data_IF_805104304185
#
_entry.id   IF_805104304185
#
_cell.length_a   1.000
_cell.length_b   1.000
_cell.length_c   1.000
_cell.angle_alpha   90.00
_cell.angle_beta   90.00
_cell.angle_gamma   90.00
#
_symmetry.space_group_name_H-M   'P 1'
#
loop_
_entity.id
_entity.type
_entity.pdbx_description
1 polymer ?
#
# COMPACT_ATOMS: atom_id res chain seq x y z
N UNK A 1 -18.07 10.72 9.25
CA UNK A 1 -18.40 8.96 8.53
C UNK A 1 -17.49 8.25 8.69
N UNK A 2 -17.71 7.05 9.13
CA UNK A 2 -16.60 6.22 8.91
C UNK A 2 -16.61 5.79 7.97
N UNK A 3 -15.22 5.45 6.69
CA UNK A 3 -14.47 4.90 5.89
C UNK A 3 -15.55 3.75 5.38
N UNK A 4 -15.71 4.07 3.72
CA UNK A 4 -16.13 2.15 3.19
C UNK A 4 -15.17 1.28 4.01
N UNK A 5 -13.69 1.08 4.11
CA UNK A 5 -12.72 0.42 4.30
C UNK A 5 -13.08 -0.33 5.96
N UNK A 6 -13.98 0.37 6.46
CA UNK A 6 -14.69 0.15 8.01
C UNK A 6 -16.09 -1.00 7.36
N UNK A 7 -16.38 -0.80 6.56
CA UNK A 7 -17.61 -2.27 6.15
C UNK A 7 -17.10 -3.51 6.33
N UNK A 8 -17.71 -4.16 6.97
CA UNK A 8 -17.22 -6.02 7.33
C UNK A 8 -17.88 -6.61 6.50
N UNK A 9 -19.15 -5.96 5.77
CA UNK A 9 -19.84 -7.49 5.27
C UNK A 9 -19.71 -6.78 3.75
N UNK A 10 -19.90 -5.63 3.15
CA UNK A 10 -19.91 -5.22 1.74
C UNK A 10 -18.57 -5.37 0.86
N UNK A 11 -17.75 -4.68 1.67
CA UNK A 11 -16.19 -4.63 1.31
C UNK A 11 -15.04 -5.68 0.98
N UNK A 12 -15.55 -6.82 1.88
CA UNK A 12 -14.70 -8.36 1.72
C UNK A 12 -15.12 -8.92 0.82
N UNK A 13 -16.44 -9.10 0.09
CA UNK A 13 -17.45 -9.45 -0.88
C UNK A 13 -16.40 -9.14 -2.39
N UNK A 14 -16.61 -7.48 -2.16
CA UNK A 14 -16.35 -6.92 -3.04
C UNK A 14 -15.07 -7.18 -3.65
N UNK A 15 -14.14 -7.11 -2.60
CA UNK A 15 -12.36 -7.28 -2.63
C UNK A 15 -12.19 -8.52 -3.53
N UNK A 16 -13.04 -9.27 -2.98
CA UNK A 16 -12.87 -10.92 -3.38
C UNK A 16 -13.38 -10.82 -4.90
N UNK A 17 -14.50 -10.19 -5.59
CA UNK A 17 -14.88 -10.11 -6.60
C UNK A 17 -14.26 -9.43 -7.66
N UNK A 18 -13.03 -8.64 -7.00
CA UNK A 18 -12.37 -7.70 -8.21
C UNK A 18 -11.10 -8.60 -8.19
N UNK A 19 -10.53 -9.31 -7.29
CA UNK A 19 -9.33 -10.22 -7.22
C UNK A 19 -9.75 -11.40 -7.88
N UNK A 20 -10.89 -12.37 -8.25
CA UNK A 20 -11.41 -13.26 -9.09
C UNK A 20 -11.54 -12.97 -10.35
N UNK A 21 -12.00 -11.48 -10.70
CA UNK A 21 -11.97 -10.64 -12.12
C UNK A 21 -13.32 -10.60 -12.34
N UNK A 22 -14.36 -10.90 -11.18
CA UNK A 22 -15.59 -10.78 -11.51
C UNK A 22 -16.31 -9.51 -11.67
N UNK A 23 -15.52 -8.47 -11.19
CA UNK A 23 -15.30 -7.16 -10.99
C UNK A 23 -14.62 -6.08 -12.56
N UNK A 24 -14.00 -7.28 -13.47
CA UNK A 24 -13.12 -7.07 -14.45
C UNK A 24 -11.74 -6.36 -14.61
N UNK A 25 -11.30 -6.51 -12.82
CA UNK A 25 -10.12 -6.43 -12.81
C UNK A 25 -9.05 -7.27 -13.48
N UNK A 26 -8.24 -6.69 -13.45
CA UNK A 26 -6.50 -7.45 -13.90
C UNK A 26 -5.50 -8.07 -12.79
N UNK A 27 -5.77 -9.18 -12.71
CA UNK A 27 -4.51 -9.94 -11.78
C UNK A 27 -3.35 -8.69 -11.80
N UNK A 28 -2.82 -8.78 -10.59
CA UNK A 28 -1.97 -7.68 -10.58
C UNK A 28 -0.75 -7.90 -11.27
N UNK A 29 -0.05 -9.26 -11.84
CA UNK A 29 0.74 -9.49 -13.12
C UNK A 29 0.56 -8.75 -14.53
N UNK A 30 -1.03 -8.65 -14.75
CA UNK A 30 -1.78 -8.18 -15.50
C UNK A 30 -2.04 -6.47 -15.92
N UNK A 31 -1.89 -5.98 -14.77
CA UNK A 31 -1.85 -4.50 -14.48
C UNK A 31 -1.00 -3.82 -15.36
N UNK A 32 -1.31 -2.85 -15.76
CA UNK A 32 -0.79 -1.28 -16.76
C UNK A 32 0.52 -0.97 -15.81
N UNK A 33 0.07 -1.28 -14.67
CA UNK A 33 1.20 -0.59 -13.53
C UNK A 33 1.98 -1.44 -13.01
N UNK A 34 1.85 -2.88 -13.44
CA UNK A 34 3.10 -3.73 -12.35
C UNK A 34 4.41 -3.83 -13.33
N UNK A 35 4.97 -3.18 -14.14
CA UNK A 35 6.69 -3.35 -14.71
C UNK A 35 6.95 -2.23 -13.84
N UNK A 36 6.56 -1.17 -12.99
CA UNK A 36 6.91 0.11 -11.72
C UNK A 36 7.04 -0.55 -10.55
N UNK A 37 5.86 -1.82 -10.37
CA UNK A 37 6.42 -2.04 -9.04
C UNK A 37 7.69 -3.14 -8.97
N UNK A 38 7.39 -4.45 -10.32
CA UNK A 38 8.11 -4.67 -10.60
C UNK A 38 10.25 -4.39 -10.40
N UNK A 39 10.23 -3.72 -11.31
CA UNK A 39 11.43 -2.30 -11.21
C UNK A 39 11.74 -1.50 -10.24
N UNK A 40 10.57 -1.32 -9.08
CA UNK A 40 11.05 -1.30 -7.93
C UNK A 40 11.73 -1.77 -6.87
N UNK A 41 10.73 -3.38 -6.82
CA UNK A 41 11.17 -4.46 -6.10
C UNK A 41 12.78 -4.82 -6.84
N UNK A 42 13.14 -5.06 -8.26
CA UNK A 42 14.11 -5.37 -8.41
C UNK A 42 15.40 -4.00 -8.02
N UNK A 43 15.09 -3.00 -7.91
CA UNK A 43 15.94 -2.35 -7.56
C UNK A 43 15.83 -2.34 -5.72
N UNK A 44 15.43 -2.46 -4.94
CA UNK A 44 15.39 -2.47 -3.86
C UNK A 44 16.09 -3.55 -3.51
N UNK A 45 16.21 -5.15 -3.77
CA UNK A 45 16.85 -6.00 -3.89
C UNK A 45 16.95 -6.64 -2.69
N UNK A 46 16.06 -6.46 -1.80
CA UNK A 46 15.49 -7.14 -0.22
C UNK A 46 15.43 -8.01 -0.26
N UNK A 47 15.11 -9.31 0.90
CA UNK A 47 14.54 -10.27 1.46
C UNK A 47 13.87 -10.39 2.36
N UNK A 48 13.31 -9.28 2.70
CA UNK A 48 12.02 -9.10 3.92
C UNK A 48 11.20 -8.29 3.06
N UNK A 49 9.74 -8.05 3.10
CA UNK A 49 8.82 -7.56 2.48
C UNK A 49 7.56 -7.25 3.72
N UNK A 50 7.47 -6.00 3.74
CA UNK A 50 6.47 -5.78 4.24
C UNK A 50 5.21 -4.73 3.80
N UNK A 51 4.09 -5.31 3.34
CA UNK A 51 2.66 -4.84 2.44
C UNK A 51 1.62 -4.53 3.26
N UNK A 52 2.03 -3.07 3.59
CA UNK A 52 0.65 -2.74 4.12
C UNK A 52 -0.19 -1.73 3.44
N UNK A 53 -1.59 -2.59 3.67
CA UNK A 53 -2.60 -2.79 3.19
C UNK A 53 -2.93 -3.53 1.82
N UNK A 54 -2.52 -4.97 2.39
CA UNK A 54 -2.38 -6.23 1.77
C UNK A 54 -3.36 -6.79 0.91
N UNK A 55 -4.71 -6.73 1.08
CA UNK A 55 -5.62 -6.51 0.64
C UNK A 55 -5.76 -7.88 0.35
N UNK A 56 -5.85 -8.95 -0.71
CA UNK A 56 -5.51 -10.61 -0.96
C UNK A 56 -4.30 -11.01 -0.89
N UNK A 57 -3.45 -10.15 -0.41
CA UNK A 57 -1.76 -10.63 -0.77
C UNK A 57 -1.54 -10.97 -2.13
N UNK A 58 -1.92 -10.55 -3.17
CA UNK A 58 -1.43 -10.69 -4.35
C UNK A 58 0.15 -10.19 -4.59
N UNK A 59 0.83 -9.29 -3.78
CA UNK A 59 2.08 -9.37 -4.05
C UNK A 59 2.95 -10.53 -3.55
N UNK A 60 2.14 -10.61 -2.31
CA UNK A 60 3.20 -11.50 -1.73
C UNK A 60 3.34 -13.20 -2.71
N UNK A 61 2.00 -13.42 -3.21
CA UNK A 61 1.86 -14.16 -4.42
C UNK A 61 2.92 -14.35 -5.43
N UNK A 62 2.97 -13.27 -5.57
CA UNK A 62 3.73 -13.04 -7.11
C UNK A 62 5.45 -12.90 -6.80
N UNK A 63 5.68 -12.05 -5.76
CA UNK A 63 7.35 -11.81 -5.16
C UNK A 63 7.33 -12.80 -4.12
N UNK A 64 7.15 -14.08 -4.47
CA UNK A 64 7.30 -15.51 -3.62
C UNK A 64 8.57 -15.83 -3.11
N UNK A 65 9.67 -15.53 -3.60
CA UNK A 65 11.22 -15.46 -2.88
C UNK A 65 11.29 -14.77 -2.07
N UNK A 66 10.49 -13.87 -1.35
CA UNK A 66 10.34 -12.71 -0.60
C UNK A 66 10.21 -13.50 0.82
N UNK A 67 10.36 -13.24 2.10
CA UNK A 67 10.08 -13.35 3.35
C UNK A 67 8.97 -12.50 3.57
N UNK A 68 7.41 -12.75 2.83
CA UNK A 68 6.44 -11.82 2.80
C UNK A 68 5.58 -12.20 3.81
N UNK A 69 5.13 -9.90 4.70
CA UNK A 69 4.01 -10.22 5.99
C UNK A 69 3.35 -9.50 4.98
N UNK A 70 2.02 -9.84 4.78
CA UNK A 70 0.70 -8.64 4.79
C UNK A 70 -0.25 -8.20 6.36
N UNK A 71 -0.45 -6.71 6.12
CA UNK A 71 -0.82 -6.45 6.93
C UNK A 71 -2.17 -5.03 6.66
N UNK A 72 -3.36 -5.68 7.53
CA UNK A 72 -4.43 -4.99 6.68
C UNK A 72 -5.24 -4.69 8.01
N UNK A 73 -6.70 -4.20 7.75
CA UNK A 73 -7.93 -4.05 8.99
C UNK A 73 -7.88 -5.82 9.14
N UNK A 74 -8.63 -6.05 10.42
CA UNK A 74 -8.61 -7.52 10.83
C UNK A 74 -9.94 -8.23 10.13
N UNK A 75 -11.02 -7.42 9.98
CA UNK A 75 -12.03 -8.19 8.65
C UNK A 75 -11.32 -8.57 6.95
N UNK A 76 -10.39 -7.58 6.72
CA UNK A 76 -10.25 -7.95 5.61
C UNK A 76 -9.03 -9.15 5.65
N UNK A 77 -8.43 -9.45 6.40
CA UNK A 77 -7.16 -10.28 6.58
C UNK A 77 -7.87 -11.50 6.80
N UNK A 78 -9.01 -12.08 7.99
CA UNK A 78 -9.96 -12.92 8.40
C UNK A 78 -10.97 -13.11 7.06
N UNK A 79 -11.41 -12.18 5.82
CA UNK A 79 -12.41 -12.41 4.70
C UNK A 79 -11.68 -12.77 3.51
N UNK A 80 -11.01 -12.22 3.40
CA UNK A 80 -10.65 -11.83 1.98
C UNK A 80 -8.93 -12.31 2.18
N UNK A 81 -8.19 -12.11 2.93
CA UNK A 81 -6.27 -12.39 2.74
C UNK A 81 -6.43 -13.52 2.91
N UNK A 82 -6.77 -14.09 3.98
CA UNK A 82 -6.73 -15.95 4.46
C UNK A 82 -7.32 -16.79 3.62
N UNK A 83 -8.82 -16.38 2.71
CA UNK A 83 -9.35 -16.96 1.40
C UNK A 83 -8.62 -16.80 0.53
N UNK A 84 -8.03 -15.80 0.10
CA UNK A 84 -7.08 -15.71 -1.28
C UNK A 84 -6.03 -15.94 -1.55
N UNK A 85 -5.53 -16.10 -0.11
CA UNK A 85 -3.91 -16.64 -0.58
C UNK A 85 -3.66 -17.34 0.65
N UNK A 86 -4.50 -18.11 1.25
CA UNK A 86 -3.94 -19.08 2.81
C UNK A 86 -2.52 -19.21 3.01
N UNK A 87 -1.39 -19.25 2.58
CA UNK A 87 -0.25 -19.77 2.48
C UNK A 87 0.48 -18.77 3.00
N UNK A 88 0.13 -17.33 2.70
CA UNK A 88 1.09 -16.05 3.11
C UNK A 88 0.80 -15.57 4.47
N UNK A 89 1.72 -15.07 5.14
CA UNK A 89 1.81 -14.57 6.47
C UNK A 89 1.11 -12.94 6.74
N UNK A 90 0.03 -13.05 8.14
CA UNK A 90 -0.90 -12.05 7.81
C UNK A 90 -0.97 -11.76 9.67
N UNK A 91 -0.81 -10.21 9.64
CA UNK A 91 -1.14 -9.89 10.63
C UNK A 91 -2.10 -8.56 10.66
N UNK A 92 -3.10 -8.19 11.55
CA UNK A 92 -3.94 -7.53 11.67
C UNK A 92 -3.41 -6.04 11.77
N UNK A 93 -3.79 -4.72 11.51
CA UNK A 93 -3.61 -3.62 12.10
C UNK A 93 -4.28 -2.45 11.57
N UNK A 94 -4.55 -1.27 12.34
CA UNK A 94 -5.34 -0.31 11.63
C UNK A 94 -3.97 0.92 11.69
N UNK A 95 -4.16 1.86 10.39
CA UNK A 95 -3.35 2.42 10.39
C UNK A 95 -3.52 3.95 11.24
N UNK A 96 -4.80 4.00 11.76
CA UNK A 96 -5.09 5.71 12.40
C UNK A 96 -4.43 5.26 14.03
N UNK A 97 -4.64 3.71 14.44
CA UNK A 97 -4.25 3.42 15.79
C UNK A 97 -3.14 2.65 16.40
N UNK A 98 -1.86 2.75 15.03
CA UNK A 98 -0.57 2.18 15.37
C UNK A 98 0.48 3.28 15.09
N UNK A 99 1.33 2.98 15.72
CA UNK A 99 2.80 3.61 15.79
C UNK A 99 3.84 3.19 14.80
N UNK A 100 3.44 2.13 13.91
CA UNK A 100 4.34 0.91 13.09
C UNK A 100 6.08 0.57 13.60
N UNK A 101 5.84 0.30 14.59
CA UNK A 101 6.82 -0.53 15.44
C UNK A 101 7.05 -1.69 14.73
N UNK A 102 6.11 -2.53 14.20
CA UNK A 102 6.27 -4.11 13.72
C UNK A 102 7.06 -3.70 12.05
N UNK A 103 7.21 -2.26 11.45
CA UNK A 103 7.95 -2.36 9.92
C UNK A 103 9.47 -2.36 10.36
N UNK A 104 9.83 -2.42 11.70
CA UNK A 104 11.83 -2.65 12.12
C UNK A 104 11.75 -3.79 11.53
N UNK A 105 13.38 -3.70 10.83
CA UNK A 105 14.08 -4.80 10.41
C UNK A 105 13.81 -5.08 9.31
N UNK A 106 12.51 -5.04 8.40
CA UNK A 106 12.28 -5.28 7.25
C UNK A 106 12.91 -4.71 6.32
N UNK A 107 13.66 -4.67 5.25
CA UNK A 107 14.32 -4.77 4.14
C UNK A 107 13.38 -3.86 3.14
N UNK A 108 11.99 -4.06 2.91
CA UNK A 108 11.14 -3.38 1.90
C UNK A 108 10.02 -3.16 2.84
N UNK A 109 9.73 -2.00 3.12
CA UNK A 109 8.05 -1.48 3.04
C UNK A 109 7.52 -1.14 2.24
N UNK A 110 6.22 -1.92 1.56
CA UNK A 110 5.86 -1.48 0.48
C UNK A 110 3.94 -0.66 1.07
N UNK A 111 4.35 -0.01 0.59
CA UNK A 111 2.08 1.10 0.53
C UNK A 111 1.80 0.76 -1.31
N UNK A 112 1.01 -0.08 -1.65
CA UNK A 112 0.81 -0.35 -2.89
C UNK A 112 -0.87 -0.10 -2.91
N UNK A 113 -1.33 1.57 -3.10
CA UNK A 113 -2.20 1.67 -2.72
C UNK A 113 -2.57 2.15 -1.59
N UNK A 114 -2.27 2.03 -0.61
CA UNK A 114 -2.82 2.27 0.64
C UNK A 114 -2.93 3.28 1.15
N UNK A 115 -1.82 4.15 1.23
CA UNK A 115 -1.24 5.25 1.72
C UNK A 115 -2.46 6.78 0.97
N UNK A 116 -3.19 5.87 -0.14
CA UNK A 116 -3.69 7.05 -1.27
C UNK A 116 -5.79 6.85 -0.74
N UNK A 117 -5.48 5.79 -0.06
CA UNK A 117 -6.80 5.39 0.65
C UNK A 117 -7.52 5.99 2.02
N UNK A 118 -6.22 7.17 2.63
CA UNK A 118 -6.54 7.44 4.15
C UNK A 118 -6.98 8.90 4.04
N UNK A 119 -7.17 9.15 5.17
CA UNK A 119 -7.63 10.67 4.88
C UNK A 119 -6.38 11.70 6.14
N UNK A 120 -5.27 10.83 6.75
CA UNK A 120 -4.28 11.45 6.76
C UNK A 120 -3.25 11.06 6.27
N UNK A 121 -3.01 11.30 4.74
CA UNK A 121 -2.17 10.43 4.14
C UNK A 121 -0.23 10.94 4.87
N UNK A 122 -0.50 12.20 4.95
CA UNK A 122 1.06 13.00 4.73
C UNK A 122 1.33 12.27 6.15
N UNK A 123 0.45 12.71 7.25
CA UNK A 123 0.86 12.19 8.96
C UNK A 123 1.35 10.87 8.63
N UNK A 124 0.59 9.41 8.05
CA UNK A 124 0.63 7.96 8.22
C UNK A 124 2.07 8.36 7.78
N UNK A 125 2.35 8.49 6.42
CA UNK A 125 3.60 8.29 5.93
C UNK A 125 5.08 8.80 6.36
N UNK A 126 4.40 10.03 7.33
CA UNK A 126 5.74 10.38 8.05
C UNK A 126 6.12 9.32 9.25
N UNK A 127 4.95 8.41 10.03
CA UNK A 127 4.98 7.50 10.88
C UNK A 127 5.67 6.21 10.05
N UNK A 128 5.58 5.83 9.16
CA UNK A 128 6.65 4.66 8.11
C UNK A 128 7.28 4.81 7.99
N UNK A 129 7.96 6.18 7.43
CA UNK A 129 9.13 6.99 7.08
C UNK A 129 9.93 6.76 8.56
N UNK A 130 9.80 7.03 9.41
CA UNK A 130 10.59 7.25 10.95
C UNK A 130 10.74 6.23 11.24
N UNK A 131 9.91 4.90 10.57
CA UNK A 131 10.45 3.71 11.55
C UNK A 131 10.88 2.78 10.62
N UNK A 132 10.87 3.12 8.82
CA UNK A 132 11.30 2.10 8.24
C UNK A 132 13.12 2.08 8.32
N UNK A 133 13.46 0.90 7.73
CA UNK A 133 15.24 1.24 8.26
C UNK A 133 16.26 1.01 6.88
N UNK A 134 15.19 1.10 5.74
CA UNK A 134 15.94 0.32 4.83
C UNK A 134 15.27 0.91 3.45
N UNK A 135 14.18 0.25 2.72
CA UNK A 135 13.47 1.30 1.57
C UNK A 135 11.66 1.14 1.72
N UNK A 136 11.47 2.20 1.54
CA UNK A 136 10.43 2.43 1.70
C UNK A 136 9.48 2.36 0.13
N UNK A 137 8.52 1.71 -0.44
CA UNK A 137 8.30 2.17 -1.87
C UNK A 137 6.71 2.27 -1.62
N UNK A 138 6.15 3.61 -1.97
CA UNK A 138 5.34 4.28 -2.31
C UNK A 138 4.68 3.78 -3.63
N UNK A 139 3.88 2.45 -3.70
CA UNK A 139 3.44 2.31 -5.90
C UNK A 139 2.12 2.97 -5.29
N UNK A 140 1.71 2.85 -6.96
CA UNK A 140 0.16 3.83 -7.01
C UNK A 140 -0.09 4.97 -6.29
N UNK A 141 0.74 5.83 -5.40
CA UNK A 141 0.41 6.83 -4.97
C UNK A 141 0.11 8.37 -5.58
N UNK A 142 -0.94 8.88 -5.16
CA UNK A 142 -1.31 10.32 -5.56
C UNK A 142 -0.15 11.75 -5.02
N UNK A 143 0.29 12.08 -5.83
CA UNK A 143 1.10 13.86 -5.35
C UNK A 143 0.34 15.02 -6.17
N UNK A 144 0.20 16.17 -4.97
CA UNK A 144 -0.23 17.34 -5.68
C UNK A 144 0.38 18.48 -4.71
N UNK A 145 0.44 19.63 -4.98
CA UNK A 145 1.13 20.50 -4.27
C UNK A 145 1.02 20.78 -3.12
N UNK A 146 -0.41 19.99 -2.68
CA UNK A 146 -1.16 20.41 -1.24
C UNK A 146 -2.03 18.91 -1.04
N UNK A 147 -2.11 18.71 0.15
CA UNK A 147 -2.71 17.53 0.41
C UNK A 147 -4.08 17.78 0.31
N UNK A 148 -4.77 16.30 -0.72
CA UNK A 148 -6.15 16.38 -1.03
C UNK A 148 -6.81 15.29 -0.62
N UNK A 149 -7.90 15.34 0.29
CA UNK A 149 -8.84 14.47 0.10
C UNK A 149 -10.22 14.32 -0.60
N UNK A 150 -10.44 13.35 -1.62
CA UNK A 150 -11.49 13.50 -2.41
C UNK A 150 -12.06 11.81 -1.84
N UNK A 151 -13.15 12.29 -1.92
CA UNK A 151 -14.49 10.64 -1.83
C UNK A 151 -14.11 10.08 -3.73
N UNK A 152 -14.60 8.78 -4.13
CA UNK A 152 -14.36 8.26 -4.98
C UNK A 152 -15.30 7.08 -5.05
N UNK A 153 -15.75 6.25 -6.21
CA UNK A 153 -16.60 4.79 -6.33
C UNK A 153 -15.78 4.08 -6.59
N UNK A 154 -15.36 3.30 -5.54
CA UNK A 154 -14.70 1.81 -6.21
C UNK A 154 -15.53 0.66 -5.70
N UNK A 155 -14.72 -0.52 -6.35
CA UNK A 155 -14.98 -1.83 -5.16
C UNK A 155 -16.69 -2.26 -5.14
N UNK A 156 -16.97 -2.22 -6.64
CA UNK A 156 -18.84 -2.25 -7.06
C UNK A 156 -19.65 -1.27 -6.04
N UNK A 157 -19.09 0.14 -6.00
CA UNK A 157 -19.77 1.37 -5.85
C UNK A 157 -19.84 1.71 -4.49
N UNK A 158 -18.67 1.14 -3.76
CA UNK A 158 -18.66 1.56 -2.22
C UNK A 158 -17.58 2.96 -2.65
N UNK A 159 -18.21 4.03 -1.68
CA UNK A 159 -17.49 5.45 -1.31
C UNK A 159 -16.08 5.35 -0.41
N UNK A 160 -15.19 5.30 -0.96
CA UNK A 160 -13.92 5.08 -0.38
C UNK A 160 -13.39 7.14 -0.32
N UNK A 161 -12.30 7.09 0.27
CA UNK A 161 -11.66 8.25 0.07
C UNK A 161 -10.29 7.91 -0.87
N UNK A 162 -9.84 8.97 -1.48
CA UNK A 162 -8.83 9.32 -1.87
C UNK A 162 -7.59 10.18 -1.69
N UNK A 163 -6.86 9.98 -0.94
CA UNK A 163 -5.38 11.17 -0.50
C UNK A 163 -4.34 11.02 -1.51
N UNK A 164 -4.29 12.69 -2.10
CA UNK A 164 -3.27 13.01 -2.37
C UNK A 164 -2.25 13.54 -1.61
N UNK A 165 -1.10 13.28 -1.80
CA UNK A 165 0.25 13.45 -0.78
C UNK A 165 0.78 14.82 -1.31
N UNK A 166 1.01 15.90 -0.26
CA UNK A 166 1.47 17.14 -0.22
C UNK A 166 3.45 17.11 -0.95
N UNK A 167 3.44 17.41 -2.31
CA UNK A 167 5.04 17.20 -2.57
C UNK A 167 6.20 17.53 -1.37
N UNK A 168 5.51 18.81 -1.10
CA UNK A 168 6.36 19.50 -0.23
C UNK A 168 6.51 19.28 1.06
N UNK A 169 5.38 18.37 1.62
CA UNK A 169 5.39 18.05 3.36
C UNK A 169 6.27 16.58 2.89
N UNK A 170 6.02 15.82 1.54
CA UNK A 170 6.77 14.69 0.93
C UNK A 170 8.51 14.84 1.21
N UNK A 171 8.54 16.15 0.86
CA UNK A 171 10.04 16.57 0.65
C UNK A 171 10.69 16.75 2.05
N UNK A 172 10.09 17.63 2.89
CA UNK A 172 10.43 17.98 4.11
C UNK A 172 10.61 16.45 5.14
N UNK A 173 9.59 15.34 5.08
CA UNK A 173 9.54 14.04 5.61
C UNK A 173 10.50 13.09 5.74
N UNK A 174 11.40 13.23 4.23
CA UNK A 174 12.37 12.24 3.74
C UNK A 174 13.94 13.04 4.07
N UNK A 175 13.30 14.89 3.87
CA UNK A 175 15.20 15.47 4.02
C UNK A 175 16.17 14.92 5.29
N UNK A 176 17.52 14.54 4.90
CA UNK A 176 18.31 14.35 5.62
C UNK A 176 18.20 13.13 6.33
N UNK A 177 17.30 11.89 5.71
CA UNK A 177 16.91 10.75 6.10
C UNK A 177 17.05 9.55 5.18
N UNK A 178 16.42 9.91 3.76
CA UNK A 178 15.90 9.20 2.94
C UNK A 178 17.19 9.93 1.64
N UNK A 179 16.88 9.19 0.80
CA UNK A 179 17.25 9.72 -0.84
C UNK A 179 16.02 8.95 -1.34
N UNK A 180 15.71 9.70 -2.79
CA UNK A 180 14.65 9.24 -3.47
C UNK A 180 15.59 8.45 -4.94
N UNK A 181 15.31 7.23 -4.66
CA UNK A 181 16.33 6.36 -5.96
C UNK A 181 15.56 5.81 -7.03
N UNK A 182 14.22 6.31 -6.84
CA UNK A 182 13.51 5.93 -8.17
C UNK A 182 12.30 6.61 -8.37
N UNK A 183 11.89 7.23 -9.17
CA UNK A 183 10.43 7.80 -9.17
C UNK A 183 9.85 8.08 -10.72
N UNK A 184 8.86 7.14 -10.77
CA UNK A 184 8.23 7.03 -11.95
C UNK A 184 6.80 7.60 -12.00
N UNK A 185 6.03 8.37 -12.87
CA UNK A 185 4.35 9.05 -13.09
C UNK A 185 4.33 8.09 -14.06
N UNK A 186 2.99 7.94 -13.78
CA UNK A 186 1.88 6.93 -14.43
C UNK A 186 0.72 7.20 -14.52
N UNK A 187 -0.67 7.21 -15.06
CA UNK A 187 -1.86 7.70 -15.00
C UNK A 187 -2.40 8.59 -13.78
N UNK A 188 -1.31 9.44 -13.89
CA UNK A 188 -2.02 10.28 -12.14
C UNK A 188 -1.41 9.96 -10.89
N UNK A 189 -0.79 8.64 -10.93
CA UNK A 189 0.51 8.51 -9.60
C UNK A 189 1.80 8.03 -9.87
N UNK A 190 2.23 7.89 -8.68
CA UNK A 190 3.59 7.46 -9.03
C UNK A 190 4.21 6.17 -8.40
N UNK A 191 5.43 5.86 -8.71
CA UNK A 191 6.15 4.52 -7.74
C UNK A 191 7.35 5.33 -7.46
N UNK A 192 7.72 5.11 -6.35
CA UNK A 192 8.85 6.24 -5.65
C UNK A 192 9.09 5.40 -5.20
N UNK A 193 10.52 4.98 -4.71
CA UNK A 193 11.59 4.22 -3.56
C UNK A 193 11.93 5.02 -2.90
N UNK A 194 11.76 5.53 -1.81
CA UNK A 194 12.92 6.02 -0.75
C UNK A 194 14.00 5.52 -0.54
N UNK A 195 15.40 5.27 -0.45
CA UNK A 195 16.14 4.31 0.47
C UNK A 195 17.10 5.86 1.69
N UNK A 196 16.90 4.40 2.76
CA UNK A 196 17.60 5.35 3.89
C UNK A 196 19.17 5.62 3.63
N UNK A 197 19.29 6.61 4.39
CA UNK A 197 21.08 6.88 4.00
C UNK A 197 21.66 6.44 5.13
#
# INVERSE_FOLDING_TARGET
MKSAWYDENTLPDNMIKGIDGSLGWPKLEKSTHFKYLKEAMDICGGKTLIDLGCGGGEVGRVFSDLHYVGYDLPHIIEKVSKVVNPELNYYSFDAYETDFEFIKGSDIVLSNSFITELTNCTNILGKIINKSEKYVILHRQKFKDSEVVNNYNTYGGLNTTNCAISNTEFLKLIENKFDVVYDVEYDDMKTIIIKKK
#
